data_IF_256818632253
#
_entry.id   IF_256818632253
#
_cell.length_a   1.000
_cell.length_b   1.000
_cell.length_c   1.000
_cell.angle_alpha   90.00
_cell.angle_beta   90.00
_cell.angle_gamma   90.00
#
_symmetry.space_group_name_H-M   'P 1'
#
loop_
_entity.id
_entity.type
_entity.pdbx_description
1 polymer ?
#
# COMPACT_ATOMS: atom_id res chain seq x y z
N UNK A 1 17.10 15.15 -64.28
CA UNK A 1 17.28 14.62 -62.45
C UNK A 1 18.32 14.94 -61.75
N UNK A 2 17.25 15.51 -60.60
CA UNK A 2 17.59 16.46 -59.50
C UNK A 2 16.77 15.28 -58.59
N UNK A 3 17.60 15.28 -57.82
CA UNK A 3 16.92 14.48 -56.21
C UNK A 3 16.21 15.18 -55.09
N UNK A 4 15.36 15.34 -54.71
CA UNK A 4 15.13 15.90 -53.40
C UNK A 4 15.07 15.02 -52.35
N UNK A 5 16.49 15.62 -51.55
CA UNK A 5 16.35 14.89 -50.16
C UNK A 5 15.20 15.32 -48.98
N UNK A 6 13.86 14.27 -49.00
CA UNK A 6 12.81 14.92 -48.18
C UNK A 6 13.49 14.52 -46.76
N UNK A 7 14.43 15.70 -45.58
CA UNK A 7 14.70 15.68 -44.29
C UNK A 7 13.23 15.66 -43.88
N UNK A 8 12.96 14.58 -43.44
CA UNK A 8 11.39 14.35 -42.47
C UNK A 8 11.64 14.73 -41.11
N UNK A 9 11.05 16.12 -40.80
CA UNK A 9 11.51 16.34 -39.16
C UNK A 9 10.18 15.81 -39.02
N UNK A 10 10.50 15.40 -37.56
CA UNK A 10 9.48 14.93 -36.56
C UNK A 10 9.72 15.83 -35.53
N UNK A 11 8.66 17.20 -36.36
CA UNK A 11 8.20 17.71 -34.95
C UNK A 11 7.20 16.79 -34.29
N UNK A 12 7.82 17.09 -32.50
CA UNK A 12 7.19 16.48 -31.71
C UNK A 12 5.77 16.93 -31.05
N UNK A 13 5.24 15.98 -31.60
CA UNK A 13 3.33 16.56 -31.18
C UNK A 13 3.36 16.36 -30.06
N UNK A 14 3.51 17.88 -29.59
CA UNK A 14 3.41 18.21 -28.30
C UNK A 14 1.88 18.53 -28.23
N UNK A 15 0.92 17.78 -27.50
CA UNK A 15 -0.79 18.11 -27.33
C UNK A 15 -1.03 19.28 -27.48
N UNK A 16 -1.91 20.38 -27.93
CA UNK A 16 -2.07 21.57 -27.50
C UNK A 16 -3.51 21.78 -26.56
N UNK A 17 -3.03 20.40 -25.73
CA UNK A 17 -4.21 20.36 -24.59
C UNK A 17 -4.27 21.45 -23.97
N UNK A 18 -5.08 22.57 -24.30
CA UNK A 18 -5.60 23.29 -22.76
C UNK A 18 -5.69 23.47 -21.79
N UNK A 19 -4.50 23.95 -21.24
CA UNK A 19 -4.48 24.49 -19.70
C UNK A 19 -6.02 25.28 -19.36
N UNK A 20 -6.84 24.44 -19.31
CA UNK A 20 -7.89 24.54 -18.64
C UNK A 20 -8.00 24.77 -16.85
N UNK A 21 -8.17 25.97 -16.55
CA UNK A 21 -8.04 26.32 -15.16
C UNK A 21 -9.44 25.62 -14.74
N UNK A 22 -9.58 23.91 -14.64
CA UNK A 22 -10.50 23.02 -13.66
C UNK A 22 -10.66 23.59 -12.35
N UNK A 23 -10.23 24.06 -11.70
CA UNK A 23 -10.58 24.70 -10.45
C UNK A 23 -11.31 25.63 -10.48
N UNK A 24 -11.44 26.55 -11.25
CA UNK A 24 -12.08 27.63 -11.93
C UNK A 24 -13.43 27.53 -12.30
N UNK A 25 -13.42 26.58 -12.85
CA UNK A 25 -14.81 26.18 -13.64
C UNK A 25 -15.80 25.46 -12.83
N UNK A 26 -14.94 24.63 -12.00
CA UNK A 26 -15.37 23.59 -10.82
C UNK A 26 -16.17 24.42 -10.17
N UNK A 27 -15.64 25.46 -9.82
CA UNK A 27 -16.17 26.78 -8.55
C UNK A 27 -16.55 27.69 -9.40
N UNK A 28 -17.20 28.10 -10.46
CA UNK A 28 -18.22 29.10 -11.54
C UNK A 28 -17.19 30.49 -11.01
N UNK A 29 -15.84 30.25 -11.37
CA UNK A 29 -15.38 31.22 -11.37
C UNK A 29 -14.80 31.89 -12.73
N UNK A 30 -14.43 33.18 -12.60
CA UNK A 30 -13.25 33.01 -14.56
C UNK A 30 -12.30 32.75 -14.29
N UNK A 31 -11.68 31.66 -15.46
CA UNK A 31 -10.39 31.04 -15.56
C UNK A 31 -9.22 32.38 -15.38
N UNK A 32 -8.36 31.88 -14.77
CA UNK A 32 -7.25 32.89 -14.76
C UNK A 32 -6.22 32.88 -16.25
N UNK A 33 -6.48 33.74 -17.09
CA UNK A 33 -6.03 33.20 -18.33
C UNK A 33 -4.35 33.32 -18.24
N UNK A 34 -4.02 34.62 -17.49
CA UNK A 34 -3.02 35.07 -17.47
C UNK A 34 -1.93 33.34 -17.07
N UNK A 35 -2.50 32.65 -15.77
CA UNK A 35 -1.46 31.40 -15.46
C UNK A 35 -1.77 30.74 -16.49
N UNK A 36 -2.82 30.53 -17.44
CA UNK A 36 -3.02 29.09 -18.76
C UNK A 36 -1.89 29.64 -19.26
N UNK A 37 -1.71 30.61 -19.85
CA UNK A 37 -0.69 31.40 -20.85
C UNK A 37 0.30 31.30 -20.51
N UNK A 38 0.99 31.52 -19.24
CA UNK A 38 2.34 31.36 -18.80
C UNK A 38 2.63 29.82 -18.69
N UNK A 39 1.86 28.82 -18.03
CA UNK A 39 1.87 27.53 -18.03
C UNK A 39 2.25 26.94 -20.08
N UNK A 40 1.33 27.43 -20.69
CA UNK A 40 1.55 27.33 -22.18
C UNK A 40 2.80 27.82 -22.97
N UNK A 41 3.48 29.25 -22.56
CA UNK A 41 4.39 29.96 -22.44
C UNK A 41 5.75 28.90 -22.03
N UNK A 42 5.72 28.28 -20.30
CA UNK A 42 6.76 27.54 -19.79
C UNK A 42 6.95 26.21 -20.33
N UNK A 43 5.58 25.30 -21.23
CA UNK A 43 5.59 24.33 -21.68
C UNK A 43 6.39 24.03 -23.10
N UNK A 44 5.89 25.74 -23.78
CA UNK A 44 5.98 25.54 -25.45
C UNK A 44 7.62 25.82 -25.06
N UNK A 45 8.41 26.72 -24.03
CA UNK A 45 9.79 27.03 -24.11
C UNK A 45 10.31 26.24 -23.39
N UNK A 46 9.64 24.81 -22.83
CA UNK A 46 10.70 23.50 -22.70
C UNK A 46 12.19 23.37 -23.65
N UNK A 47 12.62 23.77 -23.24
CA UNK A 47 14.08 23.49 -24.17
C UNK A 47 14.57 22.11 -23.94
N UNK A 48 14.27 21.46 -24.83
CA UNK A 48 14.29 19.68 -24.91
C UNK A 48 15.97 19.57 -24.33
N UNK A 49 17.02 20.36 -24.82
CA UNK A 49 18.36 20.66 -24.32
C UNK A 49 18.67 21.17 -22.97
N UNK A 50 17.47 21.47 -22.38
CA UNK A 50 17.57 21.95 -20.69
C UNK A 50 18.15 21.12 -19.82
N UNK A 51 18.92 21.27 -19.04
CA UNK A 51 19.52 20.09 -18.57
C UNK A 51 18.24 19.80 -17.27
N UNK A 52 17.82 18.65 -17.43
CA UNK A 52 17.73 18.17 -16.66
C UNK A 52 17.70 17.76 -14.92
N UNK A 53 17.18 17.69 -14.18
CA UNK A 53 17.38 17.76 -12.93
C UNK A 53 18.32 16.63 -12.64
N UNK A 54 19.23 16.96 -11.76
CA UNK A 54 20.20 15.23 -11.56
C UNK A 54 18.64 14.75 -10.18
N UNK A 55 18.71 13.50 -10.64
CA UNK A 55 17.64 13.00 -9.65
C UNK A 55 15.75 13.04 -10.46
N UNK A 56 15.42 13.49 -11.65
CA UNK A 56 14.23 13.43 -11.97
C UNK A 56 13.65 12.47 -12.52
N UNK A 57 15.15 11.28 -12.75
CA UNK A 57 14.43 10.03 -12.99
C UNK A 57 15.02 9.02 -11.23
N UNK A 58 14.18 8.52 -10.76
CA UNK A 58 13.69 7.60 -9.74
C UNK A 58 15.11 6.96 -9.54
N UNK A 59 16.06 6.39 -9.96
CA UNK A 59 17.07 5.78 -10.13
C UNK A 59 18.16 6.56 -9.40
N UNK A 60 18.45 7.69 -9.89
CA UNK A 60 19.56 8.73 -9.66
C UNK A 60 19.61 9.80 -8.42
N UNK A 61 20.00 9.22 -7.29
CA UNK A 61 20.44 9.85 -5.86
C UNK A 61 22.08 9.17 -5.83
N UNK A 62 22.96 10.02 -6.28
CA UNK A 62 23.90 9.76 -5.46
C UNK A 62 24.40 11.22 -4.48
N UNK A 63 24.58 10.55 -3.58
CA UNK A 63 24.64 11.14 -2.48
C UNK A 63 26.07 11.50 -2.68
N UNK A 64 26.38 13.03 -2.59
CA UNK A 64 27.96 13.25 -2.12
C UNK A 64 27.97 13.75 -0.28
N UNK A 65 28.68 12.91 0.07
CA UNK A 65 29.15 13.36 1.43
C UNK A 65 29.22 14.93 2.27
N UNK A 66 28.71 15.54 3.04
CA UNK A 66 28.89 16.40 3.48
C UNK A 66 29.65 16.32 4.32
N UNK A 67 30.99 16.93 4.38
CA UNK A 67 32.19 17.76 4.55
C UNK A 67 31.52 17.85 6.59
N UNK A 68 32.42 17.27 7.59
CA UNK A 68 32.69 17.71 9.03
C UNK A 68 31.92 19.30 9.37
N UNK A 69 32.82 19.78 9.17
CA UNK A 69 32.76 21.64 9.54
C UNK A 69 31.60 21.86 9.45
N UNK A 70 30.60 21.79 8.41
CA UNK A 70 28.90 22.34 8.60
C UNK A 70 28.47 21.83 9.78
N UNK A 71 28.49 20.37 10.29
CA UNK A 71 28.16 19.82 11.14
C UNK A 71 27.42 19.96 12.48
N UNK A 72 28.58 21.10 13.08
CA UNK A 72 28.72 21.54 14.48
C UNK A 72 28.03 22.78 14.21
N UNK A 73 27.59 23.62 13.82
CA UNK A 73 26.80 24.75 13.20
C UNK A 73 25.04 24.33 12.97
N UNK A 74 24.88 23.38 12.69
CA UNK A 74 23.44 23.06 12.56
C UNK A 74 22.83 22.71 13.84
N UNK A 75 24.25 22.14 15.15
CA UNK A 75 23.47 21.59 16.19
C UNK A 75 22.67 22.56 17.43
N UNK A 76 23.26 23.91 16.93
CA UNK A 76 23.11 24.91 17.53
C UNK A 76 21.68 25.89 17.16
N UNK A 77 21.28 25.68 16.53
CA UNK A 77 20.07 26.58 15.67
C UNK A 77 18.79 25.64 15.79
N UNK A 78 17.77 26.46 15.60
CA UNK A 78 15.78 26.09 16.11
C UNK A 78 15.62 25.17 14.95
N UNK A 79 14.74 24.38 15.20
CA UNK A 79 14.35 23.38 13.57
C UNK A 79 14.10 24.50 12.45
N UNK A 80 13.67 25.77 13.06
CA UNK A 80 12.89 26.04 11.97
C UNK A 80 14.06 27.02 11.10
N UNK A 81 15.06 27.59 12.10
CA UNK A 81 16.53 27.89 11.44
C UNK A 81 17.40 27.12 10.35
N UNK A 82 17.23 25.63 11.26
CA UNK A 82 17.73 24.25 10.30
C UNK A 82 17.35 24.16 8.88
N UNK A 83 16.27 24.38 8.94
CA UNK A 83 14.96 24.34 7.76
C UNK A 83 15.68 25.12 6.67
N UNK A 84 15.32 26.67 6.95
CA UNK A 84 16.01 27.62 6.41
C UNK A 84 16.86 27.79 5.81
N UNK A 85 18.23 27.32 6.29
CA UNK A 85 19.44 26.82 6.23
C UNK A 85 19.67 25.99 4.62
N UNK A 86 18.98 24.72 5.30
CA UNK A 86 18.52 23.41 4.52
C UNK A 86 18.13 23.99 2.70
N UNK A 87 17.15 24.80 3.24
CA UNK A 87 16.26 25.42 1.74
C UNK A 87 17.38 26.22 1.16
N UNK A 88 18.33 27.28 1.74
CA UNK A 88 19.45 27.86 0.97
C UNK A 88 20.45 27.57 0.77
N UNK A 89 20.24 26.30 1.07
CA UNK A 89 22.24 25.64 0.48
C UNK A 89 21.64 24.79 -0.66
N UNK A 90 20.11 24.28 -0.81
CA UNK A 90 19.63 23.59 -1.61
C UNK A 90 19.47 24.45 -3.02
N UNK A 91 19.63 25.79 -2.66
CA UNK A 91 19.37 26.85 -3.65
C UNK A 91 20.71 27.39 -3.72
N UNK A 92 21.61 27.50 -3.28
CA UNK A 92 22.50 27.81 -3.41
C UNK A 92 23.29 26.79 -4.75
N UNK A 93 23.27 25.26 -3.86
CA UNK A 93 23.58 23.81 -4.87
C UNK A 93 22.93 24.16 -6.28
N UNK A 94 21.92 24.33 -6.32
CA UNK A 94 21.29 24.36 -7.72
C UNK A 94 21.80 25.56 -8.79
N UNK A 95 21.68 27.13 -7.96
CA UNK A 95 22.64 27.99 -8.35
C UNK A 95 23.71 27.66 -9.16
N UNK A 96 24.50 27.17 -8.46
CA UNK A 96 26.06 26.82 -8.48
C UNK A 96 26.13 25.86 -9.82
N UNK A 97 25.21 24.65 -9.76
CA UNK A 97 25.26 23.29 -10.77
C UNK A 97 24.72 24.34 -11.97
N UNK A 98 23.67 24.97 -12.13
CA UNK A 98 23.42 26.05 -13.43
C UNK A 98 24.21 26.43 -13.92
N UNK A 99 25.08 27.39 -13.35
CA UNK A 99 26.22 28.17 -13.55
C UNK A 99 27.25 27.26 -14.13
N UNK A 100 27.24 26.43 -13.90
CA UNK A 100 28.61 25.39 -14.02
C UNK A 100 28.13 24.67 -15.38
N UNK A 101 26.63 24.40 -15.43
CA UNK A 101 26.36 23.77 -17.04
C UNK A 101 26.48 24.71 -18.12
N UNK A 102 26.08 26.22 -17.67
CA UNK A 102 26.01 27.29 -18.94
C UNK A 102 27.55 27.79 -19.35
N UNK A 103 28.45 27.42 -18.22
CA UNK A 103 30.03 27.74 -18.74
C UNK A 103 30.71 26.69 -19.35
N UNK A 104 29.89 24.99 -18.78
CA UNK A 104 30.67 24.20 -19.92
C UNK A 104 30.18 24.35 -21.43
N UNK A 105 28.95 24.46 -21.14
CA UNK A 105 28.11 24.72 -22.58
C UNK A 105 28.41 25.83 -23.63
N UNK A 106 29.36 27.26 -23.22
CA UNK A 106 30.46 27.99 -23.74
C UNK A 106 31.96 27.66 -23.66
N UNK A 107 32.33 25.96 -23.35
CA UNK A 107 33.40 25.53 -23.93
C UNK A 107 33.13 24.60 -25.16
N UNK A 108 33.70 24.47 -26.06
CA UNK A 108 33.37 23.98 -27.59
C UNK A 108 33.56 22.24 -27.07
N UNK A 109 32.53 21.80 -26.86
CA UNK A 109 32.72 19.89 -26.94
C UNK A 109 33.06 19.63 -28.03
N UNK A 110 34.19 19.26 -27.79
CA UNK A 110 35.08 18.48 -29.12
C UNK A 110 34.22 16.69 -28.74
N UNK A 111 33.19 16.29 -29.31
CA UNK A 111 32.85 15.16 -29.50
C UNK A 111 34.37 13.88 -28.97
N UNK A 112 34.53 13.79 -28.14
CA UNK A 112 35.96 12.90 -27.99
C UNK A 112 35.28 11.31 -28.75
N UNK A 113 35.66 10.91 -30.09
CA UNK A 113 35.38 9.56 -30.92
C UNK A 113 35.81 9.01 -29.92
N UNK A 114 34.69 8.18 -28.88
CA UNK A 114 35.23 6.29 -28.99
C UNK A 114 35.21 5.33 -29.95
N UNK A 115 36.59 5.38 -30.60
CA UNK A 115 36.68 4.64 -31.16
C UNK A 115 38.58 4.18 -30.51
N UNK A 116 38.81 3.05 -30.89
CA UNK A 116 39.83 2.22 -30.99
C UNK A 116 40.58 2.03 -29.27
N UNK A 117 39.78 1.11 -28.69
CA UNK A 117 40.30 -0.17 -27.19
C UNK A 117 40.72 -1.48 -28.07
N UNK A 118 41.44 -1.81 -28.92
CA UNK A 118 41.88 -2.91 -29.41
C UNK A 118 41.84 -3.42 -27.59
N UNK A 119 41.09 -4.65 -27.59
CA UNK A 119 41.47 -5.85 -27.13
C UNK A 119 40.79 -7.08 -26.89
N UNK A 120 41.43 -8.09 -27.55
CA UNK A 120 40.77 -9.06 -27.71
C UNK A 120 40.22 -9.86 -26.93
N UNK A 121 39.08 -10.92 -28.04
CA UNK A 121 38.73 -12.33 -27.08
C UNK A 121 37.88 -11.98 -25.90
N UNK A 122 36.35 -12.08 -25.84
CA UNK A 122 35.40 -12.71 -25.69
C UNK A 122 34.61 -12.75 -26.17
N UNK A 123 34.08 -13.55 -27.49
CA UNK A 123 33.50 -14.05 -28.24
C UNK A 123 32.60 -15.09 -27.34
N UNK A 124 31.27 -15.74 -27.24
CA UNK A 124 30.23 -16.34 -26.81
C UNK A 124 29.60 -16.22 -25.40
N UNK A 125 28.27 -15.06 -25.54
CA UNK A 125 27.15 -15.05 -24.25
C UNK A 125 26.59 -13.42 -24.82
N UNK A 126 26.52 -13.39 -25.88
CA UNK A 126 25.86 -12.14 -26.21
C UNK A 126 24.42 -12.62 -27.47
N UNK A 127 23.79 -13.73 -26.93
CA UNK A 127 22.14 -14.13 -27.31
C UNK A 127 21.25 -14.20 -26.52
N UNK A 128 20.47 -14.04 -26.78
CA UNK A 128 18.84 -13.99 -25.56
C UNK A 128 18.93 -12.68 -24.46
N UNK A 129 19.30 -11.74 -24.85
CA UNK A 129 18.13 -10.40 -24.01
C UNK A 129 17.26 -10.51 -24.83
N UNK A 130 16.22 -10.74 -24.32
CA UNK A 130 14.96 -11.37 -24.44
C UNK A 130 14.55 -10.27 -23.91
N UNK A 131 13.26 -9.55 -24.51
CA UNK A 131 12.52 -8.57 -24.07
C UNK A 131 11.85 -8.89 -23.14
N UNK A 132 12.59 -8.85 -21.94
CA UNK A 132 11.52 -9.57 -20.65
C UNK A 132 10.45 -8.24 -20.16
N UNK A 133 9.09 -8.04 -20.73
CA UNK A 133 8.52 -7.16 -20.53
C UNK A 133 8.80 -7.15 -19.14
N UNK A 134 9.08 -5.82 -18.59
CA UNK A 134 8.91 -5.02 -17.27
C UNK A 134 7.59 -5.32 -16.56
N UNK A 135 7.29 -6.26 -15.66
CA UNK A 135 6.45 -7.25 -14.83
C UNK A 135 6.45 -5.66 -13.90
N UNK A 136 4.44 -5.21 -13.98
CA UNK A 136 4.01 -4.37 -12.95
C UNK A 136 4.91 -4.41 -11.73
N UNK A 137 4.85 -3.48 -10.37
CA UNK A 137 5.67 -3.83 -9.26
C UNK A 137 4.23 -4.41 -8.45
N UNK A 138 4.36 -5.13 -7.15
CA UNK A 138 3.83 -5.46 -6.32
C UNK A 138 2.89 -4.25 -6.03
N UNK A 139 3.04 -3.39 -5.59
CA UNK A 139 2.38 -1.97 -5.72
C UNK A 139 1.29 -1.39 -6.37
N UNK A 140 1.75 -1.48 -7.71
CA UNK A 140 1.21 -1.45 -8.77
C UNK A 140 -0.37 -2.42 -8.55
N UNK A 141 0.41 -3.35 -8.74
CA UNK A 141 -0.41 -4.44 -9.20
C UNK A 141 -1.61 -4.60 -7.98
N UNK A 142 -1.23 -4.27 -6.54
CA UNK A 142 -2.26 -3.91 -5.69
C UNK A 142 -3.03 -3.04 -6.12
N UNK A 143 -2.76 -1.62 -6.04
CA UNK A 143 -3.42 -0.28 -6.72
C UNK A 143 -4.74 -1.13 -8.21
N UNK A 144 -4.33 -1.48 -8.88
CA UNK A 144 -5.03 -1.82 -9.64
C UNK A 144 -5.83 -2.72 -9.68
N UNK A 145 -6.03 -3.89 -8.87
CA UNK A 145 -7.19 -4.73 -8.10
C UNK A 145 -8.07 -3.79 -7.45
N UNK A 146 -7.83 -2.07 -7.19
CA UNK A 146 -9.40 -1.47 -6.46
C UNK A 146 -9.57 -0.38 -7.33
N UNK A 147 -8.92 -0.21 -8.96
CA UNK A 147 -9.15 0.37 -9.69
C UNK A 147 -9.17 -0.21 -11.13
N UNK A 148 -10.38 -1.43 -11.31
CA UNK A 148 -10.63 -2.20 -12.07
C UNK A 148 -10.14 -1.42 -13.90
N UNK A 149 -10.62 0.07 -14.18
CA UNK A 149 -11.03 1.10 -15.30
C UNK A 149 -9.57 1.21 -15.47
N UNK A 150 -8.50 1.45 -14.58
CA UNK A 150 -7.55 2.39 -14.78
C UNK A 150 -6.36 0.80 -15.10
N UNK A 151 -6.88 -0.12 -14.68
CA UNK A 151 -6.50 -1.33 -15.15
C UNK A 151 -6.58 -2.15 -16.32
N UNK A 152 -7.55 -1.74 -16.95
CA UNK A 152 -8.36 -2.16 -18.22
C UNK A 152 -7.85 -1.19 -19.49
N UNK A 153 -7.49 0.46 -18.87
CA UNK A 153 -6.83 1.33 -19.68
C UNK A 153 -6.00 1.13 -19.84
N UNK A 154 -4.79 0.37 -19.02
CA UNK A 154 -3.28 -0.44 -19.05
C UNK A 154 -3.21 -1.17 -20.11
N UNK A 155 -4.34 -2.24 -19.88
CA UNK A 155 -3.93 -3.62 -21.13
C UNK A 155 -4.60 -2.77 -22.12
N UNK A 156 -5.34 -1.72 -22.60
CA UNK A 156 -5.98 -1.36 -24.07
C UNK A 156 -4.20 -0.52 -24.31
N UNK A 157 -3.64 0.48 -23.66
CA UNK A 157 -2.22 0.75 -23.87
C UNK A 157 -1.68 -0.07 -24.76
N UNK A 158 -1.50 -1.20 -23.46
CA UNK A 158 0.18 -1.64 -23.81
C UNK A 158 -0.18 -3.48 -23.95
N UNK A 159 -1.17 -3.82 -24.06
CA UNK A 159 -1.13 -5.14 -24.44
C UNK A 159 -2.13 -5.62 -25.58
N UNK A 160 -2.84 -4.47 -26.00
CA UNK A 160 -3.59 -4.59 -27.31
C UNK A 160 -2.90 -4.16 -28.76
N UNK A 161 -2.50 -4.78 -29.55
CA UNK A 161 -1.57 -4.50 -30.60
C UNK A 161 -2.82 -3.07 -31.35
N UNK A 162 -4.32 -2.71 -31.46
CA UNK A 162 -4.84 -1.67 -31.66
C UNK A 162 -5.59 -1.25 -30.95
N UNK A 163 -5.71 -0.82 -29.85
CA UNK A 163 -6.67 -0.07 -29.15
C UNK A 163 -8.08 0.86 -29.63
N UNK A 164 -9.07 0.17 -29.92
CA UNK A 164 -9.83 1.46 -30.30
C UNK A 164 -10.12 2.45 -29.18
N UNK A 165 -9.68 4.05 -29.96
CA UNK A 165 -9.98 5.07 -29.68
C UNK A 165 -10.74 4.88 -28.65
N UNK A 166 -12.51 5.10 -29.19
CA UNK A 166 -13.81 4.86 -28.19
C UNK A 166 -13.65 3.89 -26.93
N UNK A 167 -12.73 2.93 -26.99
CA UNK A 167 -12.85 1.85 -25.57
C UNK A 167 -11.97 2.85 -24.94
N UNK A 168 -11.08 3.31 -25.03
CA UNK A 168 -10.02 3.76 -24.26
C UNK A 168 -10.78 4.94 -23.62
N UNK A 169 -11.38 6.12 -24.43
CA UNK A 169 -12.26 7.27 -24.04
C UNK A 169 -13.30 6.78 -23.29
N UNK A 170 -14.22 6.06 -23.13
CA UNK A 170 -14.99 5.11 -22.51
C UNK A 170 -14.47 5.00 -21.02
N UNK A 171 -13.10 3.92 -21.41
CA UNK A 171 -12.77 3.78 -19.90
C UNK A 171 -11.81 4.73 -19.27
N UNK A 172 -11.73 6.21 -19.68
CA UNK A 172 -11.28 7.60 -19.51
C UNK A 172 -13.43 8.25 -18.57
N UNK A 173 -13.92 7.95 -19.36
CA UNK A 173 -14.80 8.58 -18.62
C UNK A 173 -15.62 8.30 -17.46
N UNK A 174 -15.20 6.78 -17.31
CA UNK A 174 -15.69 5.79 -16.44
C UNK A 174 -14.74 6.32 -15.02
N UNK A 175 -13.91 6.32 -15.35
CA UNK A 175 -12.55 7.25 -14.22
C UNK A 175 -13.02 8.03 -13.73
N UNK A 176 -12.90 8.86 -14.72
CA UNK A 176 -13.42 10.73 -14.61
C UNK A 176 -15.09 10.75 -13.95
N UNK A 177 -15.70 9.88 -14.00
CA UNK A 177 -17.06 10.08 -13.33
C UNK A 177 -17.44 10.01 -11.79
N UNK A 178 -17.58 11.64 -11.41
CA UNK A 178 -17.54 11.59 -9.86
C UNK A 178 -18.76 10.78 -9.13
N UNK A 179 -19.61 10.37 -9.80
CA UNK A 179 -20.69 9.32 -9.10
C UNK A 179 -19.99 8.10 -9.54
N UNK A 180 -18.69 7.76 -9.45
CA UNK A 180 -18.25 6.37 -9.64
C UNK A 180 -18.42 5.44 -7.90
N UNK A 181 -18.81 5.06 -8.29
CA UNK A 181 -19.18 3.72 -6.92
C UNK A 181 -17.91 3.60 -6.18
N UNK A 182 -17.35 4.33 -4.59
CA UNK A 182 -16.94 4.10 -3.80
C UNK A 182 -16.38 2.79 -4.00
N UNK A 183 -14.81 2.19 -4.25
CA UNK A 183 -14.22 0.76 -4.16
C UNK A 183 -14.48 0.35 -2.70
N UNK A 184 -14.62 -0.89 -2.59
CA UNK A 184 -14.93 -1.72 -1.34
C UNK A 184 -13.58 -2.70 -1.26
N UNK A 185 -13.66 -3.16 -0.04
CA UNK A 185 -12.68 -4.31 -0.33
C UNK A 185 -13.52 -5.07 -0.34
N UNK A 186 -13.08 -6.35 -1.09
CA UNK A 186 -13.52 -7.91 -1.61
C UNK A 186 -13.74 -8.44 -0.90
N UNK A 187 -15.64 -8.32 -1.02
CA UNK A 187 -16.17 -9.52 0.34
C UNK A 187 -16.38 -9.13 1.21
N UNK A 188 -16.82 -7.18 1.35
CA UNK A 188 -17.24 -6.65 2.41
C UNK A 188 -18.95 -6.11 1.39
N UNK A 189 -19.79 -6.02 2.53
CA UNK A 189 -20.99 -5.65 2.28
C UNK A 189 -21.03 -4.24 2.33
N UNK A 190 -21.51 -4.19 1.18
CA UNK A 190 -21.90 -2.26 1.21
C UNK A 190 -22.60 -1.78 2.66
N UNK A 191 -22.73 -0.25 2.50
CA UNK A 191 -23.72 0.07 3.74
C UNK A 191 -25.03 0.45 3.42
N UNK A 192 -25.98 -0.30 4.48
CA UNK A 192 -27.48 -0.22 4.11
C UNK A 192 -27.71 1.02 4.83
N UNK A 193 -28.60 1.89 3.61
CA UNK A 193 -29.19 3.27 4.05
C UNK A 193 -28.39 4.40 5.10
N UNK A 194 -26.87 4.18 5.12
CA UNK A 194 -26.09 4.79 5.47
C UNK A 194 -25.62 4.45 6.86
N UNK A 195 -26.13 2.62 7.19
CA UNK A 195 -25.63 2.25 8.23
C UNK A 195 -25.13 0.54 7.81
N UNK A 196 -24.22 0.30 9.25
CA UNK A 196 -23.74 -0.91 8.62
C UNK A 196 -24.87 -2.28 8.44
N UNK A 197 -24.61 -2.93 7.57
CA UNK A 197 -25.33 -4.54 7.24
C UNK A 197 -25.40 -5.08 8.37
N UNK A 198 -24.10 -5.05 9.07
CA UNK A 198 -24.06 -6.62 10.32
C UNK A 198 -23.98 -5.70 11.65
N UNK A 199 -24.38 -4.57 12.03
CA UNK A 199 -24.03 -3.85 13.53
C UNK A 199 -24.96 -2.74 13.68
N UNK A 200 -25.38 -2.15 12.05
CA UNK A 200 -26.57 -0.96 12.07
C UNK A 200 -26.02 0.18 12.76
N UNK A 201 -25.24 0.21 12.77
CA UNK A 201 -24.14 1.30 13.51
C UNK A 201 -24.55 2.43 12.54
N UNK A 202 -24.83 3.22 12.57
CA UNK A 202 -24.87 4.63 11.66
C UNK A 202 -23.28 4.99 11.14
N UNK A 203 -22.95 5.24 9.82
CA UNK A 203 -21.62 5.81 9.58
C UNK A 203 -21.65 7.14 8.47
N UNK A 204 -20.69 7.70 9.08
CA UNK A 204 -20.12 8.75 8.51
C UNK A 204 -19.58 8.67 7.08
N UNK A 205 -20.56 8.61 6.24
CA UNK A 205 -19.98 8.79 5.00
C UNK A 205 -19.03 10.19 4.56
N UNK A 206 -18.50 10.84 5.31
CA UNK A 206 -18.02 12.05 4.72
C UNK A 206 -16.27 11.15 5.39
N UNK A 207 -16.42 10.35 5.99
CA UNK A 207 -14.56 10.15 6.70
C UNK A 207 -14.87 8.55 5.99
N UNK A 208 -14.50 8.50 4.46
CA UNK A 208 -14.35 7.28 4.12
C UNK A 208 -13.57 6.29 4.57
N UNK A 209 -12.30 6.81 5.24
CA UNK A 209 -10.87 5.46 5.90
C UNK A 209 -11.54 5.35 6.96
N UNK A 210 -13.05 5.53 7.48
CA UNK A 210 -13.57 5.28 8.47
C UNK A 210 -13.95 4.41 8.49
N UNK A 211 -15.18 4.74 7.65
CA UNK A 211 -16.22 3.69 6.93
C UNK A 211 -15.78 2.57 6.59
N UNK A 212 -14.79 2.52 5.50
CA UNK A 212 -13.92 1.00 5.47
C UNK A 212 -13.48 0.48 6.45
N UNK A 213 -12.65 1.02 7.32
CA UNK A 213 -12.10 0.61 8.70
C UNK A 213 -13.43 -0.32 9.53
N UNK A 214 -14.45 0.12 9.36
CA UNK A 214 -15.58 -0.03 10.17
C UNK A 214 -16.28 -1.22 9.30
N UNK A 215 -16.52 -0.97 8.06
CA UNK A 215 -16.74 -2.30 7.64
C UNK A 215 -15.99 -3.31 7.34
N UNK A 216 -15.02 -3.30 7.07
CA UNK A 216 -14.15 -4.13 7.14
C UNK A 216 -14.02 -4.81 8.35
N UNK A 217 -13.61 -4.20 9.41
CA UNK A 217 -13.68 -4.95 10.50
C UNK A 217 -14.76 -5.92 11.27
N UNK A 218 -15.99 -4.97 10.85
CA UNK A 218 -17.35 -5.35 11.14
C UNK A 218 -18.18 -6.87 10.44
N UNK A 219 -17.61 -7.07 9.03
CA UNK A 219 -17.80 -7.85 8.11
C UNK A 219 -16.85 -9.20 8.86
N UNK A 220 -15.67 -8.93 8.94
CA UNK A 220 -14.48 -9.84 9.82
C UNK A 220 -15.42 -10.63 11.25
N UNK A 221 -15.75 -10.02 12.05
CA UNK A 221 -16.60 -10.26 13.22
C UNK A 221 -17.87 -10.55 12.64
N UNK A 222 -18.45 -10.68 11.97
CA UNK A 222 -19.43 -11.18 11.55
C UNK A 222 -19.46 -12.63 11.01
N UNK A 223 -18.41 -12.59 10.47
CA UNK A 223 -18.42 -13.95 9.43
C UNK A 223 -17.77 -15.23 10.76
N UNK A 224 -16.88 -14.37 11.51
CA UNK A 224 -16.23 -15.64 12.85
C UNK A 224 -17.27 -15.89 13.32
N UNK A 225 -18.72 -14.88 14.24
CA UNK A 225 -19.09 -15.28 14.70
C UNK A 225 -20.44 -16.13 13.95
N UNK A 226 -20.67 -15.80 12.57
CA UNK A 226 -21.47 -16.80 11.84
C UNK A 226 -20.87 -17.81 11.96
N UNK A 227 -19.55 -18.07 11.33
CA UNK A 227 -18.96 -19.59 11.36
C UNK A 227 -19.09 -20.31 13.19
N UNK A 228 -18.34 -19.67 13.70
CA UNK A 228 -18.34 -20.14 15.63
C UNK A 228 -19.73 -20.61 15.54
N UNK A 229 -21.05 -20.05 15.48
CA UNK A 229 -22.46 -20.51 15.61
C UNK A 229 -22.46 -21.88 14.67
N UNK A 230 -22.03 -21.85 13.49
CA UNK A 230 -22.44 -23.34 12.01
C UNK A 230 -21.59 -24.21 13.32
N UNK A 231 -19.96 -24.06 13.48
CA UNK A 231 -19.52 -25.08 14.33
C UNK A 231 -20.26 -25.39 15.41
N UNK A 232 -20.67 -24.90 16.18
CA UNK A 232 -20.81 -24.98 18.02
C UNK A 232 -22.08 -25.94 17.45
N UNK A 233 -23.59 -25.67 16.60
CA UNK A 233 -24.56 -26.39 16.20
C UNK A 233 -24.23 -27.20 15.33
N UNK A 234 -23.31 -27.39 14.80
CA UNK A 234 -22.57 -29.21 13.87
C UNK A 234 -22.25 -30.13 15.41
N UNK A 235 -21.45 -28.81 16.04
CA UNK A 235 -21.02 -29.65 17.56
C UNK A 235 -21.91 -30.44 18.22
N UNK A 236 -23.04 -29.57 18.41
CA UNK A 236 -24.07 -30.27 19.36
C UNK A 236 -25.33 -31.39 18.90
N UNK A 237 -24.91 -31.15 17.51
CA UNK A 237 -25.81 -32.01 17.11
C UNK A 237 -25.30 -33.47 16.74
N UNK A 238 -23.96 -33.37 16.25
CA UNK A 238 -23.10 -34.56 15.87
C UNK A 238 -21.91 -34.85 16.35
N UNK A 239 -21.36 -34.28 17.52
CA UNK A 239 -19.70 -34.78 18.33
C UNK A 239 -20.20 -34.98 19.35
N UNK A 240 -20.60 -35.75 20.10
CA UNK A 240 -20.96 -35.96 21.54
C UNK A 240 -19.61 -36.45 22.13
N UNK A 241 -18.88 -37.42 21.58
CA UNK A 241 -17.91 -37.82 21.74
C UNK A 241 -16.70 -37.74 21.28
N UNK A 242 -15.67 -37.83 21.39
CA UNK A 242 -13.88 -37.74 21.21
C UNK A 242 -13.87 -39.79 19.87
N UNK A 243 -13.84 -40.04 18.78
CA UNK A 243 -13.72 -41.15 17.83
C UNK A 243 -12.52 -41.42 17.50
N UNK A 244 -11.70 -40.87 18.42
CA UNK A 244 -10.46 -41.12 18.17
C UNK A 244 -9.64 -42.29 18.65
N UNK A 245 -9.51 -43.55 17.86
CA UNK A 245 -8.67 -44.38 19.08
C UNK A 245 -9.57 -44.76 20.55
N UNK A 246 -10.71 -45.42 20.34
CA UNK A 246 -11.33 -45.53 21.80
C UNK A 246 -11.12 -44.67 22.61
N UNK A 247 -10.56 -43.42 22.13
CA UNK A 247 -11.07 -42.27 23.34
C UNK A 247 -12.19 -42.14 23.94
N UNK A 248 -12.79 -41.66 23.88
CA UNK A 248 -14.31 -41.72 24.37
C UNK A 248 -14.80 -40.72 25.23
N UNK A 249 -13.87 -39.60 25.29
CA UNK A 249 -14.24 -38.42 26.21
C UNK A 249 -15.57 -37.42 25.16
N UNK A 250 -16.41 -37.20 26.79
CA UNK A 250 -17.55 -36.74 26.65
C UNK A 250 -17.59 -35.45 26.37
N UNK A 251 -18.18 -34.50 25.16
CA UNK A 251 -17.95 -33.12 25.05
C UNK A 251 -19.98 -32.47 25.77
N UNK A 252 -20.27 -32.94 26.39
CA UNK A 252 -21.69 -32.56 26.81
C UNK A 252 -21.02 -31.24 27.87
N UNK A 253 -22.05 -30.22 26.82
CA UNK A 253 -21.56 -28.83 27.43
C UNK A 253 -20.13 -28.04 28.06
N UNK A 254 -19.17 -29.35 26.54
CA UNK A 254 -18.33 -28.51 26.44
C UNK A 254 -18.36 -27.30 25.15
N UNK A 255 -17.34 -26.34 25.37
CA UNK A 255 -17.17 -25.71 24.32
C UNK A 255 -16.52 -25.95 23.00
N UNK A 256 -16.95 -25.38 21.60
CA UNK A 256 -15.93 -26.11 20.73
C UNK A 256 -14.74 -25.86 20.72
N UNK A 257 -14.04 -24.96 21.21
CA UNK A 257 -12.62 -24.84 21.39
C UNK A 257 -11.77 -25.76 22.66
N UNK A 258 -12.81 -25.90 23.50
CA UNK A 258 -12.53 -27.39 24.40
C UNK A 258 -11.74 -28.63 23.17
N UNK A 259 -12.70 -29.07 22.74
CA UNK A 259 -13.34 -29.86 21.66
C UNK A 259 -11.85 -29.72 20.57
N UNK A 260 -11.67 -28.37 20.14
CA UNK A 260 -10.64 -28.29 18.78
C UNK A 260 -9.22 -28.48 19.82
N UNK A 261 -9.16 -28.35 20.83
CA UNK A 261 -7.90 -28.44 21.55
C UNK A 261 -7.76 -29.77 22.00
N UNK A 262 -9.07 -30.10 22.40
CA UNK A 262 -8.69 -31.97 22.99
C UNK A 262 -8.08 -32.74 21.68
N UNK A 263 -9.10 -32.71 20.47
CA UNK A 263 -8.64 -33.39 18.90
C UNK A 263 -7.62 -33.14 18.52
N UNK A 264 -7.00 -31.73 18.95
CA UNK A 264 -5.23 -31.07 18.23
C UNK A 264 -3.90 -31.70 19.56
N UNK A 265 -4.64 -32.26 20.47
CA UNK A 265 -3.51 -32.99 21.47
C UNK A 265 -3.31 -34.60 20.89
N UNK A 266 -4.61 -35.14 20.30
CA UNK A 266 -4.45 -36.80 19.49
C UNK A 266 -3.48 -36.28 18.56
N UNK A 267 -3.90 -35.29 17.38
CA UNK A 267 -3.16 -35.27 16.53
C UNK A 267 -1.55 -34.84 16.66
N UNK A 268 -0.98 -33.96 18.21
CA UNK A 268 0.18 -33.93 18.02
C UNK A 268 1.17 -35.25 18.62
N UNK A 269 -0.03 -35.81 19.64
CA UNK A 269 0.84 -37.19 20.07
C UNK A 269 1.09 -38.25 19.29
N UNK A 270 0.62 -38.07 17.95
CA UNK A 270 0.20 -38.65 17.08
C UNK A 270 1.45 -39.41 15.74
N UNK A 271 2.50 -39.99 16.36
CA UNK A 271 3.75 -40.25 15.72
C UNK A 271 3.40 -41.05 14.08
N UNK A 272 2.69 -41.64 14.48
CA UNK A 272 2.50 -42.39 12.83
C UNK A 272 1.75 -41.35 11.88
N UNK A 273 1.11 -40.30 12.39
CA UNK A 273 0.82 -39.58 11.14
C UNK A 273 -0.57 -40.26 10.61
N UNK A 274 -1.24 -41.03 11.37
CA UNK A 274 -2.33 -41.56 10.98
C UNK A 274 -4.07 -41.21 11.52
N UNK A 275 -4.75 -41.09 10.83
CA UNK A 275 -5.95 -40.87 11.22
C UNK A 275 -6.53 -41.90 11.89
N UNK A 276 -6.82 -41.55 12.96
CA UNK A 276 -7.54 -43.08 14.14
C UNK A 276 -8.91 -42.67 14.16
N UNK A 277 -9.97 -41.74 13.67
CA UNK A 277 -10.52 -41.35 13.93
C UNK A 277 -12.18 -42.25 13.13
N UNK A 278 -12.43 -43.31 13.51
CA UNK A 278 -13.59 -44.45 13.58
C UNK A 278 -12.83 -45.47 12.90
N UNK A 279 -11.66 -45.34 12.57
CA UNK A 279 -10.41 -46.58 11.91
C UNK A 279 -10.60 -45.82 10.94
N UNK A 280 -10.43 -44.45 10.60
CA UNK A 280 -10.17 -44.36 9.36
C UNK A 280 -8.85 -44.83 8.60
N UNK A 281 -7.88 -45.15 9.19
CA UNK A 281 -6.83 -45.20 8.48
C UNK A 281 -6.26 -44.62 7.83
N UNK A 282 -6.25 -43.23 7.16
CA UNK A 282 -5.81 -42.13 6.22
C UNK A 282 -4.58 -41.71 7.13
N UNK A 283 -3.15 -41.99 6.06
CA UNK A 283 -1.45 -41.91 6.86
C UNK A 283 -1.28 -40.50 5.64
N UNK A 284 -1.19 -39.28 6.79
CA UNK A 284 -0.77 -38.04 6.13
C UNK A 284 1.10 -37.82 6.10
N UNK A 285 1.55 -36.88 5.13
CA UNK A 285 2.94 -37.00 4.90
C UNK A 285 3.40 -36.30 6.60
N UNK A 286 2.43 -35.25 6.71
CA UNK A 286 2.61 -34.08 7.82
C UNK A 286 1.57 -33.75 8.45
N UNK A 287 2.24 -33.36 9.85
CA UNK A 287 0.86 -33.02 10.79
C UNK A 287 -0.39 -32.33 10.59
N UNK A 288 -0.05 -31.24 9.50
CA UNK A 288 -0.84 -30.42 8.74
C UNK A 288 -2.15 -31.07 8.16
N UNK A 289 -1.05 -31.97 7.06
CA UNK A 289 -2.19 -32.84 6.51
C UNK A 289 -2.68 -33.37 6.86
N UNK A 290 -2.36 -34.13 7.99
CA UNK A 290 -3.58 -35.07 9.25
C UNK A 290 -4.48 -34.21 9.50
N UNK A 291 -4.54 -33.11 10.10
CA UNK A 291 -5.14 -32.18 10.62
C UNK A 291 -6.77 -31.53 9.46
N UNK A 292 -5.73 -30.98 8.35
CA UNK A 292 -6.78 -30.59 7.26
C UNK A 292 -7.78 -31.92 7.23
N UNK A 293 -7.05 -33.14 6.66
CA UNK A 293 -7.88 -34.56 6.54
C UNK A 293 -9.39 -34.68 7.89
N UNK A 294 -8.93 -34.56 9.24
CA UNK A 294 -9.54 -35.28 10.15
C UNK A 294 -10.89 -33.99 10.37
N UNK A 295 -10.58 -32.28 9.55
CA UNK A 295 -11.60 -30.84 9.90
C UNK A 295 -12.14 -31.60 8.24
N UNK A 296 -11.68 -32.07 7.64
CA UNK A 296 -12.27 -32.00 6.10
C UNK A 296 -13.40 -33.47 5.79
N UNK A 297 -12.51 -34.69 6.18
CA UNK A 297 -13.45 -35.87 6.02
C UNK A 297 -13.92 -36.50 7.22
N UNK A 298 -13.74 -35.47 8.26
CA UNK A 298 -14.67 -36.40 9.25
C UNK A 298 -15.73 -34.94 10.14
N UNK A 299 -15.23 -33.86 9.23
CA UNK A 299 -16.38 -32.95 9.51
C UNK A 299 -15.67 -32.55 11.47
N UNK A 300 -14.43 -32.50 11.82
CA UNK A 300 -14.07 -32.34 13.16
C UNK A 300 -13.05 -31.15 13.07
N UNK A 301 -13.54 -30.19 13.62
CA UNK A 301 -12.79 -28.67 14.01
C UNK A 301 -11.92 -29.11 14.76
N UNK A 302 -10.21 -28.99 14.18
CA UNK A 302 -9.23 -28.51 14.68
C UNK A 302 -8.85 -27.11 15.24
N UNK A 303 -7.52 -27.07 15.49
CA UNK A 303 -6.88 -25.29 15.50
C UNK A 303 -6.40 -25.30 14.21
N UNK A 304 -6.34 -25.84 13.05
CA UNK A 304 -6.08 -25.70 11.68
C UNK A 304 -7.52 -25.57 10.46
N UNK A 305 -8.56 -25.88 11.42
CA UNK A 305 -9.99 -25.95 10.43
C UNK A 305 -10.99 -25.35 11.05
N UNK A 306 -10.39 -24.91 12.64
CA UNK A 306 -11.36 -23.84 13.04
C UNK A 306 -11.09 -22.69 12.65
N UNK A 307 -11.66 -21.73 12.06
CA UNK A 307 -11.82 -20.38 11.74
C UNK A 307 -12.25 -19.50 12.77
N UNK A 308 -11.43 -19.55 14.34
CA UNK A 308 -11.93 -18.71 15.09
C UNK A 308 -10.85 -17.62 14.79
N UNK A 309 -10.33 -17.79 13.60
CA UNK A 309 -9.40 -15.87 12.46
C UNK A 309 -9.91 -15.93 11.23
N UNK A 310 -10.29 -14.96 11.00
CA UNK A 310 -9.94 -14.51 9.62
C UNK A 310 -8.92 -13.34 9.17
N UNK A 311 -8.27 -13.57 8.32
CA UNK A 311 -7.47 -12.77 8.27
C UNK A 311 -7.63 -11.86 6.93
N UNK A 312 -7.49 -10.86 6.55
CA UNK A 312 -7.48 -10.03 5.22
C UNK A 312 -5.76 -9.31 4.90
N UNK A 313 -5.80 -10.01 3.59
CA UNK A 313 -4.52 -9.53 3.17
C UNK A 313 -5.08 -7.84 2.63
N UNK A 314 -4.59 -6.65 2.60
CA UNK A 314 -4.70 -5.79 2.20
C UNK A 314 -4.14 -5.79 0.50
N UNK A 315 -2.94 -6.14 0.64
CA UNK A 315 -2.47 -6.01 -1.00
C UNK A 315 -2.99 -7.13 -1.91
N UNK A 316 -2.87 -8.11 -1.53
CA UNK A 316 -3.69 -9.41 -2.54
C UNK A 316 -5.65 -9.08 -2.16
N UNK A 317 -6.26 -8.08 -1.22
CA UNK A 317 -7.71 -8.09 -1.65
C UNK A 317 -8.54 -9.07 -1.50
N UNK A 318 -8.16 -9.94 -0.62
CA UNK A 318 -8.92 -11.51 -0.10
C UNK A 318 -8.94 -11.84 1.33
N UNK A 319 -9.34 -12.87 1.78
CA UNK A 319 -10.28 -13.14 2.96
C UNK A 319 -9.55 -14.59 3.05
N UNK A 320 -8.15 -14.73 3.84
CA UNK A 320 -7.71 -15.92 4.69
C UNK A 320 -8.19 -16.79 5.42
N UNK A 321 -8.60 -18.01 5.88
CA UNK A 321 -9.85 -18.73 7.00
C UNK A 321 -9.09 -19.22 7.99
N UNK A 322 -7.91 -19.32 8.08
CA UNK A 322 -7.36 -19.66 9.27
C UNK A 322 -5.71 -18.94 9.62
N UNK A 323 -5.49 -19.24 10.87
CA UNK A 323 -3.71 -18.66 11.36
C UNK A 323 -2.43 -19.03 9.85
N UNK A 324 -3.05 -20.56 9.84
CA UNK A 324 -1.90 -21.23 8.72
C UNK A 324 -2.06 -20.73 7.17
N UNK A 325 -3.57 -20.34 6.90
CA UNK A 325 -3.33 -19.90 5.67
C UNK A 325 -2.49 -18.48 5.69
N UNK A 326 -3.01 -17.91 6.36
CA UNK A 326 -2.58 -16.42 6.96
C UNK A 326 -0.94 -16.30 6.71
N UNK A 327 -0.39 -17.26 7.46
CA UNK A 327 0.97 -17.59 7.71
C UNK A 327 1.97 -18.03 6.39
N UNK A 328 1.08 -19.02 5.94
CA UNK A 328 1.39 -19.64 4.24
C UNK A 328 1.97 -18.30 3.43
N UNK A 329 0.61 -17.63 3.45
CA UNK A 329 0.45 -16.38 2.45
C UNK A 329 1.46 -15.71 2.69
N UNK A 330 1.73 -15.35 4.13
CA UNK A 330 2.69 -14.31 4.46
C UNK A 330 4.19 -14.77 4.08
N UNK A 331 4.68 -15.87 4.08
CA UNK A 331 6.03 -16.29 3.27
C UNK A 331 5.82 -16.44 1.88
N UNK A 332 4.82 -15.62 0.97
CA UNK A 332 5.37 -15.29 -0.29
C UNK A 332 5.42 -14.20 -0.18
N UNK A 333 4.59 -13.12 0.48
CA UNK A 333 5.22 -11.87 1.15
C UNK A 333 6.69 -11.44 1.72
N UNK A 334 6.90 -12.19 1.77
CA UNK A 334 8.55 -12.36 2.65
C UNK A 334 9.81 -12.67 1.71
N UNK A 335 9.23 -13.64 0.44
CA UNK A 335 9.94 -13.97 -0.96
C UNK A 335 9.73 -12.39 -1.59
N UNK A 336 8.93 -11.91 -2.15
CA UNK A 336 8.71 -10.93 -3.02
C UNK A 336 9.06 -9.61 -1.79
N UNK A 337 9.67 -9.79 -1.08
CA UNK A 337 9.91 -8.27 0.16
C UNK A 337 11.04 -7.31 -0.82
N UNK A 338 10.31 -6.52 -0.96
CA UNK A 338 11.08 -5.01 -1.67
C UNK A 338 11.26 -3.87 -0.26
N UNK A 339 12.33 -2.66 -0.38
CA UNK A 339 12.37 -2.04 0.10
C UNK A 339 11.40 -0.95 0.97
N UNK A 340 10.58 -1.05 0.26
CA UNK A 340 8.91 0.04 0.83
C UNK A 340 8.10 -1.02 1.66
N UNK A 341 8.21 -0.51 3.12
CA UNK A 341 7.12 -0.78 4.70
C UNK A 341 6.28 0.11 4.50
N UNK A 342 6.22 1.38 3.83
CA UNK A 342 5.23 2.67 3.94
C UNK A 342 3.47 1.80 4.05
N UNK A 343 2.60 3.15 3.82
CA UNK A 343 1.26 2.68 4.39
C UNK A 343 1.01 3.67 2.53
N UNK A 344 0.10 2.76 1.64
CA UNK A 344 -0.47 3.02 0.80
C UNK A 344 -1.82 2.91 0.61
N UNK A 345 -2.40 4.52 0.30
CA UNK A 345 -4.09 4.52 0.95
C UNK A 345 -4.69 5.08 -0.71
N UNK A 346 -6.26 4.81 -0.96
CA UNK A 346 -6.63 5.42 -2.34
C UNK A 346 -7.89 5.37 -1.22
N UNK A 347 -8.83 6.78 -1.72
CA UNK A 347 -9.94 6.85 -1.33
C UNK A 347 -10.60 6.37 -0.29
N UNK A 348 -9.69 6.53 1.03
CA UNK A 348 -10.35 6.15 2.33
C UNK A 348 -10.05 4.17 2.21
N UNK A 349 -9.71 3.49 0.99
CA UNK A 349 -9.23 2.05 1.31
C UNK A 349 -7.65 2.54 1.69
N UNK A 350 -7.51 1.21 2.59
CA UNK A 350 -5.67 0.86 2.50
C UNK A 350 -5.53 -0.16 1.60
N UNK A 351 -4.35 0.10 0.87
CA UNK A 351 -4.18 -0.62 -0.41
C UNK A 351 -3.21 -1.49 0.11
N UNK A 352 -2.06 -0.98 0.39
CA UNK A 352 -0.96 -1.78 1.01
C UNK A 352 -1.05 -1.47 2.55
N UNK A 353 -1.34 -2.32 3.82
CA UNK A 353 -0.74 -1.99 4.73
C UNK A 353 1.14 -1.58 5.25
N UNK A 354 1.35 -1.00 6.11
CA UNK A 354 2.27 -0.66 6.62
C UNK A 354 2.56 -1.66 7.57
N UNK A 355 4.11 -2.22 7.30
CA UNK A 355 4.81 -3.13 7.78
C UNK A 355 6.05 -2.56 8.87
N UNK A 356 6.46 -3.11 9.78
CA UNK A 356 7.59 -3.05 11.02
C UNK A 356 9.25 -3.09 10.51
N UNK A 357 9.90 -2.63 10.51
CA UNK A 357 11.27 -3.04 9.52
C UNK A 357 11.59 -3.97 10.81
N UNK A 358 11.94 -3.68 12.25
CA UNK A 358 12.40 -4.76 13.29
C UNK A 358 11.61 -5.74 13.46
N UNK A 359 10.04 -5.88 13.34
CA UNK A 359 9.56 -7.37 12.78
C UNK A 359 10.11 -7.98 11.52
N UNK A 360 10.35 -7.57 10.28
CA UNK A 360 10.87 -7.85 9.25
C UNK A 360 11.85 -8.45 9.94
N UNK A 361 12.84 -7.43 9.75
CA UNK A 361 14.04 -8.14 10.02
C UNK A 361 14.31 -9.36 11.20
N UNK A 362 13.40 -9.56 11.95
CA UNK A 362 13.71 -10.76 12.82
C UNK A 362 13.03 -11.99 12.29
N UNK A 363 14.76 -12.92 11.99
CA UNK A 363 14.51 -13.91 11.49
C UNK A 363 14.21 -15.15 11.80
N UNK A 364 14.14 -14.86 12.90
CA UNK A 364 13.68 -16.01 14.20
C UNK A 364 12.08 -15.81 14.59
N UNK A 365 11.35 -14.78 13.98
CA UNK A 365 10.22 -14.24 14.43
C UNK A 365 8.91 -15.84 13.32
N UNK A 366 8.09 -15.88 13.61
CA UNK A 366 6.94 -16.22 12.63
C UNK A 366 6.54 -15.44 11.75
N UNK A 367 6.34 -15.93 10.33
CA UNK A 367 5.55 -14.82 9.03
C UNK A 367 4.83 -13.68 10.05
N UNK A 368 3.40 -14.42 10.92
CA UNK A 368 2.77 -13.35 10.89
C UNK A 368 2.87 -12.46 11.81
N UNK A 369 3.97 -12.51 12.43
CA UNK A 369 5.22 -11.11 13.36
C UNK A 369 5.52 -10.80 12.74
N UNK A 370 6.30 -11.29 11.57
CA UNK A 370 7.53 -10.65 10.36
C UNK A 370 6.30 -9.50 9.81
N UNK A 371 5.82 -10.09 9.24
CA UNK A 371 4.80 -9.38 8.41
C UNK A 371 3.51 -8.69 8.78
N UNK A 372 3.55 -8.28 10.37
CA UNK A 372 2.47 -7.81 10.64
C UNK A 372 2.01 -6.61 10.05
N UNK A 373 0.65 -6.52 9.90
CA UNK A 373 -0.24 -5.36 8.86
C UNK A 373 -0.37 -3.91 10.29
N UNK A 374 -0.44 -3.22 9.81
CA UNK A 374 -0.45 -2.16 10.43
C UNK A 374 -1.21 -1.16 9.68
N UNK A 375 -2.95 -1.64 9.33
CA UNK A 375 -3.20 -0.33 8.96
C UNK A 375 -3.33 1.51 9.29
N UNK A 376 -2.88 1.16 10.63
CA UNK A 376 -3.10 2.56 10.87
C UNK A 376 -1.14 3.21 11.23
N UNK A 377 -0.80 3.97 10.78
CA UNK A 377 0.44 4.27 11.02
C UNK A 377 0.93 5.13 12.29
N UNK A 378 0.03 5.57 13.07
CA UNK A 378 0.65 5.74 14.60
C UNK A 378 0.52 4.08 15.00
N UNK A 379 -0.46 3.50 14.94
CA UNK A 379 -0.12 1.91 15.51
C UNK A 379 1.53 1.61 15.71
N UNK A 380 1.86 1.80 14.30
CA UNK A 380 3.29 1.16 13.90
C UNK A 380 4.16 2.08 14.32
N UNK A 381 4.10 3.47 14.31
CA UNK A 381 5.01 4.14 15.12
C UNK A 381 5.15 3.81 16.64
N UNK A 382 4.01 3.90 17.16
CA UNK A 382 3.88 3.23 18.05
C UNK A 382 4.64 1.76 18.96
N UNK A 383 4.42 0.74 17.83
CA UNK A 383 5.31 -0.53 18.21
C UNK A 383 6.58 -0.35 17.87
N UNK A 384 7.09 0.44 16.73
CA UNK A 384 8.58 0.77 16.14
C UNK A 384 9.73 1.52 17.69
N UNK A 385 8.60 2.11 18.26
CA UNK A 385 8.93 3.20 19.56
C UNK A 385 9.41 1.97 20.47
N UNK A 386 9.01 0.92 20.77
CA UNK A 386 9.05 -0.09 21.37
C UNK A 386 10.25 -0.89 21.16
N UNK A 387 10.45 -0.82 19.98
CA UNK A 387 11.76 -1.71 19.33
C UNK A 387 13.03 -0.58 20.05
N UNK A 388 12.78 0.67 19.46
CA UNK A 388 13.82 1.18 19.40
C UNK A 388 14.07 1.72 21.16
N UNK A 389 13.20 1.52 21.89
CA UNK A 389 13.33 1.32 23.66
C UNK A 389 14.38 0.15 24.03
N UNK A 390 14.05 -0.73 23.62
CA UNK A 390 15.25 -2.15 24.16
C UNK A 390 15.89 -2.36 22.98
N UNK A 391 16.31 -1.88 22.20
CA UNK A 391 17.52 -1.73 21.23
C UNK A 391 18.42 -0.52 21.26
N UNK A 392 19.61 -0.56 21.47
CA UNK A 392 20.32 0.37 22.23
C UNK A 392 21.30 0.66 21.10
N UNK A 393 21.47 -0.22 20.02
CA UNK A 393 22.34 0.03 18.65
C UNK A 393 21.76 -0.12 17.51
N UNK A 394 21.40 1.07 16.68
CA UNK A 394 21.40 0.89 15.18
C UNK A 394 22.15 1.56 14.63
N UNK A 395 23.29 0.38 14.30
CA UNK A 395 24.24 0.46 13.40
C UNK A 395 23.78 0.48 11.79
N UNK A 396 23.21 -0.36 11.37
CA UNK A 396 22.15 -0.72 10.44
C UNK A 396 20.56 -0.34 10.22
N UNK A 397 19.94 -0.82 9.19
CA UNK A 397 18.90 -0.29 8.94
C UNK A 397 18.29 -1.92 9.41
N UNK A 398 17.32 -2.04 10.09
CA UNK A 398 16.93 -3.99 10.58
C UNK A 398 15.91 -3.98 9.35
N UNK A 399 15.88 -3.66 8.44
CA UNK A 399 15.08 -4.14 7.06
C UNK A 399 15.59 -4.50 6.39
N UNK A 400 15.51 -6.54 5.84
CA UNK A 400 16.34 -7.42 5.60
C UNK A 400 16.55 -7.29 4.33
N UNK A 401 16.53 -6.09 3.64
CA UNK A 401 16.96 -6.08 2.30
C UNK A 401 17.69 -4.24 2.09
N UNK A 402 17.99 -3.85 3.06
CA UNK A 402 18.50 -2.49 3.34
C UNK A 402 19.93 -2.92 4.01
N UNK A 403 20.93 -2.30 3.55
CA UNK A 403 22.22 -2.20 4.40
C UNK A 403 22.76 -1.18 4.58
N UNK A 404 21.73 -0.02 4.79
CA UNK A 404 21.97 1.32 4.98
C UNK A 404 22.37 1.39 6.16
N UNK A 405 23.63 2.21 6.95
CA UNK A 405 23.97 2.23 7.88
C UNK A 405 23.61 3.13 8.70
N UNK A 406 23.18 3.25 10.17
CA UNK A 406 22.66 4.51 10.56
C UNK A 406 23.24 4.59 11.53
N UNK A 407 23.30 6.26 12.06
CA UNK A 407 23.74 7.07 12.88
C UNK A 407 23.62 7.59 14.43
N UNK A 408 21.86 7.57 14.10
CA UNK A 408 21.46 7.86 15.46
C UNK A 408 19.86 7.45 15.04
N UNK A 409 18.82 7.54 16.36
CA UNK A 409 17.50 7.01 16.24
C UNK A 409 16.61 8.61 14.94
N UNK A 410 17.19 9.55 15.06
CA UNK A 410 16.89 10.53 14.21
C UNK A 410 17.18 10.27 12.81
N UNK A 411 18.33 9.53 12.23
CA UNK A 411 18.75 9.18 11.62
C UNK A 411 17.62 7.62 10.80
N UNK A 412 17.64 7.20 11.80
CA UNK A 412 16.50 5.96 11.21
C UNK A 412 15.17 6.60 10.81
N UNK A 413 14.52 7.28 11.52
CA UNK A 413 13.54 7.95 11.40
C UNK A 413 13.06 8.38 10.07
N UNK A 414 14.49 9.37 9.93
CA UNK A 414 14.48 9.76 8.13
C UNK A 414 14.73 9.36 6.86
N UNK A 415 15.22 8.01 7.43
CA UNK A 415 15.88 6.78 7.09
C UNK A 415 14.63 6.19 6.08
N UNK A 416 14.00 6.05 7.41
CA UNK A 416 12.35 5.11 6.99
C UNK A 416 11.62 5.87 5.94
N UNK A 417 11.31 7.16 6.74
CA UNK A 417 10.51 7.96 5.77
C UNK A 417 11.04 8.17 4.08
N UNK A 418 12.36 7.96 4.29
CA UNK A 418 12.92 8.45 2.88
C UNK A 418 13.11 7.15 2.04
N UNK A 419 13.42 6.22 2.55
CA UNK A 419 13.71 4.51 1.92
C UNK A 419 12.77 4.01 2.04
N UNK A 420 12.09 3.50 3.28
CA UNK A 420 10.74 2.59 3.23
C UNK A 420 9.59 3.18 3.06
N UNK A 421 9.62 4.84 2.72
CA UNK A 421 7.86 5.31 2.80
C UNK A 421 7.47 5.27 3.67
N UNK A 422 7.95 4.92 4.84
CA UNK A 422 6.88 5.03 6.22
C UNK A 422 6.59 6.58 6.34
N UNK A 423 5.26 7.11 6.78
CA UNK A 423 5.40 8.63 6.32
C UNK A 423 5.59 9.31 8.00
N UNK A 424 6.25 10.24 7.78
CA UNK A 424 6.73 10.96 9.24
C UNK A 424 5.54 10.89 10.41
N UNK A 425 5.74 11.43 11.54
CA UNK A 425 4.51 11.90 12.45
C UNK A 425 4.19 13.10 12.29
N UNK A 426 3.38 13.09 11.83
CA UNK A 426 2.41 14.63 11.30
C UNK A 426 2.67 15.12 12.40
N UNK A 427 2.71 16.32 12.31
CA UNK A 427 2.61 17.21 13.60
C UNK A 427 1.85 17.01 14.42
N UNK A 428 1.71 16.42 15.26
CA UNK A 428 0.60 16.51 16.17
C UNK A 428 -0.53 17.48 16.04
N UNK A 429 -1.22 17.04 15.33
CA UNK A 429 -2.45 17.95 15.28
C UNK A 429 -2.99 18.69 16.69
N UNK A 430 -1.62 19.98 17.24
CA UNK A 430 -2.06 20.79 17.87
C UNK A 430 -3.44 20.86 18.23
N UNK A 431 -4.08 20.28 19.59
CA UNK A 431 -5.65 20.11 19.80
C UNK A 431 -5.63 21.69 19.61
N UNK A 432 -6.39 22.22 18.45
CA UNK A 432 -7.25 23.30 18.66
C UNK A 432 -8.22 23.43 19.20
N UNK A 433 -7.81 24.14 20.64
CA UNK A 433 -8.30 24.34 21.90
C UNK A 433 -9.64 25.06 21.37
N UNK A 434 -10.60 24.43 21.27
CA UNK A 434 -11.90 25.06 20.73
C UNK A 434 -11.94 26.48 22.09
N UNK A 435 -11.97 27.91 21.55
CA UNK A 435 -12.41 28.45 22.23
C UNK A 435 -13.51 28.96 22.18
N UNK A 436 -14.54 27.90 23.94
CA UNK A 436 -15.55 28.53 23.30
C UNK A 436 -15.89 30.27 23.81
N UNK A 437 -16.13 30.48 22.72
CA UNK A 437 -16.62 31.42 22.49
C UNK A 437 -18.45 31.26 22.04
N UNK A 438 -19.20 30.96 23.00
CA UNK A 438 -20.93 30.82 22.75
C UNK A 438 -20.99 32.70 22.54
N UNK A 439 -21.12 32.99 21.45
CA UNK A 439 -22.19 34.14 20.85
C UNK A 439 -23.41 33.26 20.49
N UNK A 440 -24.29 33.67 21.30
CA UNK A 440 -25.59 33.74 21.02
C UNK A 440 -26.44 34.42 19.52
N UNK A 441 -26.61 33.49 18.74
CA UNK A 441 -27.41 34.23 17.74
C UNK A 441 -28.70 34.09 17.76
N UNK A 442 -29.91 34.77 18.24
CA UNK A 442 -31.30 34.82 18.31
C UNK A 442 -31.66 34.39 16.84
N UNK A 443 -32.26 33.53 16.65
CA UNK A 443 -33.15 33.38 15.04
C UNK A 443 -34.25 33.61 15.94
N UNK A 444 -34.64 35.25 15.20
CA UNK A 444 -36.20 35.64 15.24
C UNK A 444 -37.22 35.14 14.37
N UNK A 445 -38.23 34.10 14.69
CA UNK A 445 -38.97 33.48 14.26
C UNK A 445 -40.09 34.64 14.06
N UNK A 446 -39.95 35.63 12.50
CA UNK A 446 -41.24 36.16 11.94
C UNK A 446 -42.02 35.09 11.19
N UNK A 447 -42.91 35.12 11.88
CA UNK A 447 -44.45 34.17 11.27
C UNK A 447 -44.89 35.27 10.27
N UNK A 448 -44.94 35.24 9.13
CA UNK A 448 -45.83 35.60 7.93
C UNK A 448 -46.83 34.97 6.98
N UNK A 449 -48.49 35.39 6.93
CA UNK A 449 -48.93 34.89 6.60
C UNK A 449 -49.42 34.40 5.28
N UNK A 450 -49.93 33.76 4.33
CA UNK A 450 -50.27 33.37 2.92
C UNK A 450 -51.20 31.86 2.87
N UNK A 451 -52.37 32.64 3.43
CA UNK A 451 -53.78 31.30 3.27
C UNK A 451 -53.81 32.12 1.62
N UNK A 452 -53.64 31.08 0.52
CA UNK A 452 -54.61 31.07 -0.82
C UNK A 452 -55.34 29.62 -0.78
N UNK A 453 -56.85 29.76 -0.66
CA UNK A 453 -57.72 28.93 -1.13
C UNK A 453 -57.87 29.13 -2.21
N UNK A 454 -57.68 27.95 -3.47
CA UNK A 454 -58.96 28.14 -4.45
C UNK A 454 -58.79 26.75 -5.40
N UNK A 455 -60.20 26.33 -4.89
CA UNK A 455 -60.77 25.10 -6.00
C UNK A 455 -60.15 23.81 -5.31
#
# INVERSE_FOLDING_TARGET
MMGNSEVIHADSYAPDTIAIDTQALVNGRAPKVQLIEMNISMTRQADDRAPQKLGSRLTDVKVVPIKDEESIIASQLSVKQQYELRRQMRNKNYTKRWKAYLEEENGSYEEADLQSGNDEKCEDEHEHATNTVRNPSRYLTALLRHDPDRQELIELFYHTKSPQIGACVETLQRMANPGKKRATYRGVDPPESERCSHCKTELNMQRPERLNAHLLNCTRQSRIKAQTQHIKAHFESSLRNCRWNDCGHSFRSQSAGTYSLHVTRHLESNRLQQCLWERCGFTAACYEDLALHVGIKHDVPTEWTTTTRRHYCYEHNFWLVSDQAWSDHLRQHLEDLNDFCGLIRNNGLIIVAAQCLFCLGDVNAPPHVRCAQYPDIFMLHKHMKSHLEHNTQLDTCPHPRCDDSLGSHEAFWQHATDIHGIPPFGPRRLKRKRSDTLEENDCVIESDLGAIKSQ
#
